data_IF_634229510177
#
_entry.id   IF_634229510177
#
_cell.length_a   1.000
_cell.length_b   1.000
_cell.length_c   1.000
_cell.angle_alpha   90.00
_cell.angle_beta   90.00
_cell.angle_gamma   90.00
#
_symmetry.space_group_name_H-M   'P 1'
#
loop_
_entity.id
_entity.type
_entity.pdbx_description
1 polymer ?
#
# COMPACT_ATOMS: atom_id res chain seq x y z
N UNK A 1 19.87 21.54 5.12
CA UNK A 1 20.64 20.07 4.21
C UNK A 1 20.09 19.28 5.15
N UNK A 2 18.86 18.63 4.81
CA UNK A 2 18.22 17.36 5.47
C UNK A 2 17.36 16.81 4.21
N UNK A 3 17.90 15.93 3.06
CA UNK A 3 17.54 15.06 2.42
C UNK A 3 17.43 14.05 2.74
N UNK A 4 15.74 13.34 3.04
CA UNK A 4 16.22 12.01 3.23
C UNK A 4 17.25 10.54 2.60
N UNK A 5 17.74 10.38 3.26
CA UNK A 5 18.91 9.04 2.06
C UNK A 5 17.98 8.24 1.66
N UNK A 6 17.15 7.87 2.38
CA UNK A 6 16.16 7.03 1.95
C UNK A 6 15.06 6.98 0.35
N UNK A 7 14.93 8.47 0.00
CA UNK A 7 14.07 9.35 -0.53
C UNK A 7 14.09 8.32 -2.18
N UNK A 8 15.23 7.88 -2.67
CA UNK A 8 15.26 7.19 -3.85
C UNK A 8 15.14 5.47 -3.68
N UNK A 9 15.33 5.39 -2.35
CA UNK A 9 14.66 3.37 -2.69
C UNK A 9 13.26 3.50 -2.21
N UNK A 10 12.73 4.63 -0.89
CA UNK A 10 11.43 3.88 -1.24
C UNK A 10 10.00 4.96 -2.14
N UNK A 11 10.62 5.53 -2.85
CA UNK A 11 10.24 5.94 -3.99
C UNK A 11 9.97 4.64 -4.34
N UNK A 12 10.52 3.94 -4.86
CA UNK A 12 11.23 2.87 -5.83
C UNK A 12 10.01 1.58 -5.03
N UNK A 13 10.43 1.66 -3.91
CA UNK A 13 9.38 1.07 -3.24
C UNK A 13 8.00 0.68 -3.20
N UNK A 14 7.79 2.06 -3.11
CA UNK A 14 6.04 2.36 -2.95
C UNK A 14 5.44 2.53 -4.56
N UNK A 15 6.40 2.61 -5.86
CA UNK A 15 6.56 2.34 -7.15
C UNK A 15 5.55 0.71 -7.52
N UNK A 16 6.96 0.01 -6.67
CA UNK A 16 6.84 -1.32 -7.29
C UNK A 16 5.37 -1.92 -6.67
N UNK A 17 5.45 -1.53 -5.33
CA UNK A 17 3.94 -2.37 -4.68
C UNK A 17 2.83 -1.92 -4.81
N UNK A 18 2.73 -0.50 -5.29
CA UNK A 18 1.58 0.04 -6.26
C UNK A 18 1.19 -0.55 -7.37
N UNK A 19 2.12 -0.86 -8.13
CA UNK A 19 2.07 -1.70 -9.92
C UNK A 19 1.63 -2.58 -9.64
N UNK A 20 2.71 -3.37 -8.93
CA UNK A 20 1.81 -4.72 -8.65
C UNK A 20 0.91 -5.09 -8.24
N UNK A 21 0.92 -4.30 -6.84
CA UNK A 21 -0.87 -4.72 -6.31
C UNK A 21 -1.85 -4.00 -6.86
N UNK A 22 -1.84 -3.44 -7.76
CA UNK A 22 -3.07 -3.08 -8.61
C UNK A 22 -3.30 -3.82 -10.29
N UNK A 23 -2.08 -4.64 -10.00
CA UNK A 23 -2.05 -5.69 -11.44
C UNK A 23 -2.15 -6.73 -11.27
N UNK A 24 -2.06 -7.00 -9.18
CA UNK A 24 -2.42 -8.41 -9.17
C UNK A 24 -3.88 -8.75 -8.38
N UNK A 25 -4.96 -7.14 -8.20
CA UNK A 25 -6.31 -7.12 -7.65
C UNK A 25 -7.06 -6.35 -9.05
N UNK A 26 -8.09 -7.12 -8.96
CA UNK A 26 -9.05 -6.30 -9.68
C UNK A 26 -9.97 -5.34 -8.64
N UNK A 27 -10.02 -5.18 -7.75
CA UNK A 27 -10.18 -4.39 -6.25
C UNK A 27 -10.05 -4.49 -5.25
N UNK A 28 -10.14 -3.32 -4.34
CA UNK A 28 -9.19 -3.03 -3.14
C UNK A 28 -10.46 -2.85 -2.49
N UNK A 29 -11.38 -3.30 -1.58
CA UNK A 29 -12.19 -2.51 -0.45
C UNK A 29 -11.97 -2.44 0.88
N UNK A 30 -12.66 -1.42 1.77
CA UNK A 30 -12.08 -1.35 2.92
C UNK A 30 -13.29 -2.88 3.68
N UNK A 31 -12.78 -3.75 4.27
CA UNK A 31 -13.20 -4.64 4.93
C UNK A 31 -14.54 -4.35 6.06
N UNK A 32 -15.85 -4.82 5.18
CA UNK A 32 -16.88 -4.24 6.24
C UNK A 32 -16.96 -4.57 7.89
N UNK A 33 -17.29 -3.39 9.14
CA UNK A 33 -17.41 -3.33 9.87
C UNK A 33 -15.95 -3.67 11.00
N UNK A 34 -15.08 -3.15 10.11
CA UNK A 34 -13.94 -2.84 10.96
C UNK A 34 -13.11 -1.48 10.22
N UNK A 35 -12.99 -0.90 11.71
CA UNK A 35 -12.63 0.67 11.19
C UNK A 35 -10.98 0.88 10.91
N UNK A 36 -10.34 1.77 9.85
CA UNK A 36 -8.95 2.00 10.07
C UNK A 36 -8.48 2.96 11.19
N UNK A 37 -7.26 2.16 11.85
CA UNK A 37 -6.87 3.00 13.07
C UNK A 37 -5.60 3.71 12.79
N UNK A 38 -5.92 4.98 12.87
CA UNK A 38 -4.58 6.06 12.58
C UNK A 38 -3.13 5.49 13.10
N UNK A 39 -2.03 6.12 13.08
CA UNK A 39 -0.84 6.07 13.31
C UNK A 39 -1.40 7.30 15.06
N UNK A 40 -0.07 6.86 15.68
CA UNK A 40 0.17 7.46 17.04
C UNK A 40 1.49 8.68 16.52
N UNK A 41 1.20 9.96 16.60
CA UNK A 41 2.33 10.55 16.61
C UNK A 41 3.85 10.54 17.06
N UNK A 42 4.98 10.76 16.56
CA UNK A 42 4.58 11.33 15.32
C UNK A 42 4.84 11.51 13.82
N UNK A 43 4.75 10.24 13.99
CA UNK A 43 4.38 9.20 12.28
C UNK A 43 3.37 9.54 12.01
N UNK A 44 2.85 10.29 10.44
CA UNK A 44 1.48 10.49 9.87
C UNK A 44 0.85 8.64 8.99
N UNK A 45 -0.40 8.76 9.16
CA UNK A 45 -0.70 7.58 8.39
C UNK A 45 -1.68 6.67 9.28
N UNK A 46 -1.69 4.96 8.99
CA UNK A 46 -2.50 4.29 9.43
C UNK A 46 -1.36 3.36 10.17
N UNK A 47 -1.70 3.08 11.20
CA UNK A 47 -1.57 1.38 12.01
C UNK A 47 -1.87 0.46 11.52
N UNK A 48 -3.29 0.49 11.24
CA UNK A 48 -4.33 -0.63 10.72
C UNK A 48 -5.08 -0.14 9.58
N UNK A 49 -5.43 -1.10 8.16
CA UNK A 49 -6.44 -0.69 7.19
C UNK A 49 -6.84 -1.88 6.91
N UNK A 50 -7.76 -2.70 7.36
CA UNK A 50 -8.43 -3.99 7.47
C UNK A 50 -8.87 -3.42 5.79
N UNK A 51 -8.68 -4.51 4.91
CA UNK A 51 -9.06 -4.24 3.60
C UNK A 51 -9.44 -6.29 2.89
N UNK A 52 -9.97 -5.67 2.40
CA UNK A 52 -10.92 -6.68 1.23
C UNK A 52 -9.97 -6.86 -0.61
N UNK A 53 -9.24 -7.91 -1.09
CA UNK A 53 -8.94 -7.85 -1.99
C UNK A 53 -9.70 -8.88 -3.22
N UNK A 54 -10.03 -8.64 -4.13
CA UNK A 54 -10.24 -9.24 -5.40
C UNK A 54 -9.24 -9.39 -6.73
N UNK A 55 -8.86 -10.82 -6.82
CA UNK A 55 -8.07 -11.52 -7.34
C UNK A 55 -8.07 -11.09 -8.94
N UNK A 56 -7.24 -9.94 -9.45
CA UNK A 56 -6.96 -9.43 -10.98
C UNK A 56 -7.08 -10.53 -11.92
N UNK A 57 -6.68 -10.88 -13.02
CA UNK A 57 -5.94 -11.57 -14.21
C UNK A 57 -4.24 -12.04 -14.11
N UNK A 58 -3.66 -11.08 -13.02
CA UNK A 58 -2.48 -11.08 -12.76
C UNK A 58 -1.93 -10.29 -13.63
N UNK A 59 -0.26 -10.02 -13.76
CA UNK A 59 0.48 -9.62 -14.51
C UNK A 59 1.27 -11.32 -14.98
N UNK A 60 1.07 -11.90 -16.42
CA UNK A 60 2.09 -12.84 -16.21
C UNK A 60 3.25 -12.96 -15.93
N UNK A 61 3.65 -13.62 -14.77
CA UNK A 61 5.40 -13.75 -14.57
C UNK A 61 5.49 -14.79 -15.90
N UNK A 62 6.48 -13.60 -16.54
CA UNK A 62 7.36 -13.84 -17.67
C UNK A 62 8.69 -14.76 -17.35
#
# INVERSE_FOLDING_TARGET
VHECPGRGLATLELRVAIEELLAATSAIELAPGADPVREAPPRGGYRTVPVMLRPGPGRPTG
#
